data_IF_356144692075
#
_entry.id   IF_356144692075
#
_cell.length_a   1.000
_cell.length_b   1.000
_cell.length_c   1.000
_cell.angle_alpha   90.00
_cell.angle_beta   90.00
_cell.angle_gamma   90.00
#
_symmetry.space_group_name_H-M   'P 1'
#
loop_
_entity.id
_entity.type
_entity.pdbx_description
1 polymer ?
#
# COMPACT_ATOMS: atom_id res chain seq x y z
N UNK A 1 6.20 34.66 7.59
CA UNK A 1 5.05 33.79 7.29
C UNK A 1 4.38 33.90 5.65
N UNK A 2 4.23 34.63 5.27
CA UNK A 2 3.53 34.76 4.15
C UNK A 2 4.64 34.14 3.34
N UNK A 3 5.67 34.83 2.81
CA UNK A 3 6.76 34.12 1.67
C UNK A 3 6.89 32.55 2.15
N UNK A 4 7.06 32.05 2.83
CA UNK A 4 7.09 30.30 3.06
C UNK A 4 5.61 29.73 2.50
N UNK A 5 4.51 30.15 2.91
CA UNK A 5 3.57 29.93 2.19
C UNK A 5 2.84 30.02 0.97
N UNK A 6 3.47 31.41 0.76
CA UNK A 6 3.96 31.94 -1.06
C UNK A 6 4.35 30.99 -1.75
N UNK A 7 6.11 30.62 -1.84
CA UNK A 7 6.81 29.53 -2.29
C UNK A 7 6.20 28.37 -1.99
N UNK A 8 5.99 27.44 -1.24
CA UNK A 8 4.91 26.42 -1.50
C UNK A 8 3.90 26.76 -2.55
N UNK A 9 3.01 27.68 -2.53
CA UNK A 9 2.31 27.14 -3.20
C UNK A 9 2.79 27.50 -5.02
N UNK A 10 3.73 28.60 -4.99
CA UNK A 10 3.99 28.47 -7.06
C UNK A 10 5.23 27.39 -6.58
N UNK A 11 5.94 26.92 -5.87
CA UNK A 11 6.55 25.38 -6.20
C UNK A 11 5.45 24.17 -6.36
N UNK A 12 3.86 24.39 -6.00
CA UNK A 12 3.50 23.26 -6.18
C UNK A 12 2.60 24.03 -7.55
N UNK A 13 2.66 25.05 -8.24
CA UNK A 13 2.21 25.28 -9.30
C UNK A 13 3.01 24.77 -10.63
N UNK A 14 4.38 24.68 -10.78
CA UNK A 14 5.05 24.52 -11.32
C UNK A 14 5.54 23.56 -11.65
N UNK A 15 3.96 22.20 -11.48
CA UNK A 15 4.84 21.28 -10.95
C UNK A 15 3.30 20.35 -12.47
N UNK A 16 3.47 19.95 -13.30
CA UNK A 16 2.71 19.87 -14.24
C UNK A 16 3.83 19.48 -15.80
N UNK A 17 4.56 18.09 -15.80
CA UNK A 17 4.67 17.35 -16.63
C UNK A 17 4.75 15.89 -16.22
N UNK A 18 3.65 15.17 -16.72
CA UNK A 18 3.63 13.73 -16.15
C UNK A 18 4.48 13.00 -17.07
N UNK A 19 4.86 11.83 -16.03
CA UNK A 19 6.30 11.17 -16.73
C UNK A 19 5.14 9.87 -17.68
N UNK A 20 6.06 9.71 -18.81
CA UNK A 20 5.29 8.78 -19.13
C UNK A 20 5.65 7.30 -18.68
N UNK A 21 4.32 6.26 -18.83
CA UNK A 21 4.37 4.67 -17.92
C UNK A 21 4.98 4.06 -19.37
N UNK A 22 6.46 3.26 -18.71
CA UNK A 22 6.74 2.24 -19.52
C UNK A 22 6.75 0.75 -18.51
N UNK A 23 6.01 0.10 -19.14
CA UNK A 23 5.65 -1.77 -19.26
C UNK A 23 4.86 -2.73 -20.05
N UNK A 24 5.38 -3.18 -20.78
CA UNK A 24 4.80 -3.87 -22.05
C UNK A 24 3.19 -5.04 -21.66
N UNK A 25 2.32 -4.88 -22.00
CA UNK A 25 1.36 -5.77 -21.46
C UNK A 25 1.43 -7.13 -21.47
N UNK A 26 0.62 -7.82 -21.05
CA UNK A 26 0.95 -9.13 -21.12
C UNK A 26 -0.65 -9.84 -21.74
N UNK A 27 -1.70 -8.88 -21.78
CA UNK A 27 -2.70 -8.89 -22.49
C UNK A 27 -3.29 -7.72 -23.33
N UNK A 28 -3.29 -7.67 -24.48
CA UNK A 28 -3.45 -6.99 -26.12
C UNK A 28 -5.20 -6.74 -25.58
N UNK A 29 -6.19 -7.34 -24.95
CA UNK A 29 -7.38 -7.41 -25.01
C UNK A 29 -8.11 -6.62 -24.14
N UNK A 30 -7.64 -6.01 -23.06
CA UNK A 30 -7.98 -5.46 -22.17
C UNK A 30 -8.17 -4.13 -22.33
N UNK A 31 -9.58 -3.56 -22.66
CA UNK A 31 -10.09 -2.39 -23.03
C UNK A 31 -10.44 -1.56 -21.82
N UNK A 32 -10.80 -0.14 -21.74
CA UNK A 32 -11.31 0.66 -21.08
C UNK A 32 -12.91 -0.04 -20.54
N UNK A 33 -13.50 -0.30 -21.75
CA UNK A 33 -14.86 -0.54 -21.69
C UNK A 33 -14.92 -2.11 -20.67
N UNK A 34 -14.21 -2.88 -20.53
CA UNK A 34 -14.15 -3.89 -19.86
C UNK A 34 -13.48 -3.85 -18.20
N UNK A 35 -13.26 -2.78 -17.64
CA UNK A 35 -12.70 -2.24 -16.84
C UNK A 35 -13.57 -1.26 -16.26
N UNK A 36 -14.22 -0.18 -17.05
CA UNK A 36 -15.36 0.53 -16.38
C UNK A 36 -16.23 -0.51 -15.48
N UNK A 37 -16.48 -0.07 -14.76
CA UNK A 37 -17.61 -0.17 -13.44
C UNK A 37 -17.73 0.76 -11.72
N UNK A 38 -18.07 -0.04 -10.67
CA UNK A 38 -17.82 0.39 -9.48
C UNK A 38 -16.84 -0.71 -9.02
N UNK A 39 -15.99 -0.53 -8.14
CA UNK A 39 -14.62 -0.85 -7.61
C UNK A 39 -14.65 -0.17 -6.06
N UNK A 40 -14.80 -1.15 -5.34
CA UNK A 40 -14.07 -1.24 -3.64
C UNK A 40 -13.70 -1.70 -2.59
N UNK A 41 -13.05 -1.37 -1.93
CA UNK A 41 -12.66 -2.33 -0.70
C UNK A 41 -12.88 -2.13 0.79
N UNK A 42 -13.07 -2.56 1.61
CA UNK A 42 -13.13 -2.04 2.70
C UNK A 42 -12.58 -2.65 3.94
N UNK A 43 -12.02 -2.36 5.09
CA UNK A 43 -11.71 -3.16 6.08
C UNK A 43 -12.57 -3.16 7.75
N UNK A 44 -13.67 -2.68 7.32
CA UNK A 44 -14.31 -2.22 8.69
C UNK A 44 -14.37 -0.52 8.67
N UNK A 45 -13.16 -0.13 8.68
CA UNK A 45 -13.43 1.21 9.29
C UNK A 45 -12.91 1.95 8.08
N UNK A 46 -12.16 1.85 7.33
CA UNK A 46 -11.87 2.71 5.91
C UNK A 46 -12.76 1.85 4.82
N UNK A 47 -13.12 2.87 4.35
CA UNK A 47 -14.00 1.73 2.81
C UNK A 47 -13.46 2.95 1.60
N UNK A 48 -12.87 2.25 0.40
CA UNK A 48 -12.44 2.87 -0.58
C UNK A 48 -12.94 2.54 -1.85
N UNK A 49 -13.88 3.22 -2.70
CA UNK A 49 -14.50 3.20 -3.46
C UNK A 49 -13.92 3.64 -4.85
N UNK A 50 -13.95 3.64 -6.12
CA UNK A 50 -13.50 3.71 -7.06
C UNK A 50 -14.58 3.54 -8.33
N UNK A 51 -14.97 4.56 -9.00
CA UNK A 51 -16.17 4.15 -10.15
C UNK A 51 -15.38 4.55 -11.40
N UNK A 52 -15.40 4.04 -12.04
CA UNK A 52 -14.98 4.10 -13.90
C UNK A 52 -15.67 4.35 -14.74
N UNK A 53 -15.89 5.32 -15.70
CA UNK A 53 -17.02 5.43 -16.73
C UNK A 53 -16.37 4.99 -18.46
N UNK A 54 -17.32 4.30 -18.92
CA UNK A 54 -16.72 3.76 -20.27
C UNK A 54 -16.16 4.71 -21.40
N UNK A 55 -16.11 6.53 -21.02
CA UNK A 55 -15.94 7.60 -21.39
C UNK A 55 -14.21 8.14 -20.55
N UNK A 56 -13.91 7.24 -20.33
CA UNK A 56 -12.71 7.28 -19.10
C UNK A 56 -12.45 8.36 -18.22
N UNK A 57 -13.55 8.37 -17.44
CA UNK A 57 -13.94 9.12 -16.26
C UNK A 57 -13.91 8.31 -15.36
N UNK A 58 -12.71 8.83 -13.96
CA UNK A 58 -13.32 8.13 -12.76
C UNK A 58 -13.16 8.82 -11.75
N UNK A 59 -14.23 8.36 -10.99
CA UNK A 59 -14.12 8.72 -9.14
C UNK A 59 -13.78 7.92 -8.26
N UNK A 60 -13.22 8.47 -7.14
CA UNK A 60 -12.85 7.34 -6.33
C UNK A 60 -13.02 8.24 -5.36
N UNK A 61 -13.09 7.74 -3.83
CA UNK A 61 -13.36 8.20 -2.56
C UNK A 61 -12.84 7.54 -1.52
N UNK A 62 -12.40 7.47 -0.09
CA UNK A 62 -11.80 6.98 1.31
C UNK A 62 -12.70 7.88 2.05
N UNK A 63 -13.38 6.81 2.43
CA UNK A 63 -14.79 7.25 3.78
C UNK A 63 -13.97 6.42 4.96
N UNK A 64 -13.78 6.91 6.38
CA UNK A 64 -13.46 6.50 7.11
C UNK A 64 -14.97 6.86 8.45
N UNK A 65 -15.19 6.45 9.51
CA UNK A 65 -16.47 6.62 10.44
C UNK A 65 -16.34 8.12 10.40
N UNK A 66 -15.74 8.86 10.00
CA UNK A 66 -16.25 10.66 10.31
C UNK A 66 -16.42 11.08 9.11
N UNK A 67 -17.08 10.30 8.25
CA UNK A 67 -17.07 10.33 6.58
C UNK A 67 -15.69 11.02 6.20
N UNK A 68 -15.65 11.34 4.97
CA UNK A 68 -15.17 11.69 3.41
C UNK A 68 -13.73 12.24 4.17
N UNK A 69 -12.70 11.13 3.71
CA UNK A 69 -11.20 11.69 4.20
C UNK A 69 -9.97 11.84 3.13
N UNK A 70 -11.05 11.53 2.24
CA UNK A 70 -10.23 11.50 0.77
C UNK A 70 -11.29 11.31 -0.41
N UNK A 71 -10.90 12.61 -1.43
CA UNK A 71 -12.09 12.20 -3.02
C UNK A 71 -11.41 12.95 -3.97
N UNK A 72 -10.84 11.83 -5.04
CA UNK A 72 -10.16 12.25 -6.29
C UNK A 72 -11.07 12.23 -7.88
N UNK A 73 -11.20 12.80 -8.54
CA UNK A 73 -11.97 12.55 -9.84
C UNK A 73 -10.71 12.72 -11.16
N UNK A 74 -10.72 12.08 -12.53
CA UNK A 74 -9.76 12.57 -13.42
C UNK A 74 -10.29 11.58 -14.17
N UNK A 75 -8.78 11.00 -15.42
CA UNK A 75 -9.34 10.58 -16.36
C UNK A 75 -8.46 9.06 -16.13
N UNK A 76 -9.22 8.12 -16.37
CA UNK A 76 -8.90 6.49 -16.59
C UNK A 76 -8.62 6.25 -18.09
N UNK A 77 -7.27 6.09 -18.27
CA UNK A 77 -6.90 5.16 -19.64
C UNK A 77 -6.29 3.69 -19.36
N UNK A 78 -6.11 2.97 -19.87
CA UNK A 78 -5.70 1.56 -20.64
C UNK A 78 -3.83 1.43 -21.32
N UNK A 79 -3.13 1.88 -20.56
CA UNK A 79 -1.78 1.89 -21.63
C UNK A 79 -1.09 0.28 -20.96
N UNK A 80 -1.17 -0.16 -22.00
CA UNK A 80 -0.11 -1.82 -21.99
C UNK A 80 -1.11 -2.19 -21.03
N UNK A 81 -2.21 -2.55 -21.29
CA UNK A 81 -3.32 -3.35 -20.09
C UNK A 81 -3.40 -3.34 -18.41
N UNK A 82 -2.62 -2.29 -18.29
CA UNK A 82 -2.70 -1.83 -16.95
C UNK A 82 -4.08 0.05 -16.87
N UNK A 83 -4.64 0.01 -16.07
CA UNK A 83 -5.42 1.06 -15.87
C UNK A 83 -4.58 2.45 -15.56
N UNK A 84 -4.63 3.40 -15.45
CA UNK A 84 -3.71 4.41 -15.41
C UNK A 84 -4.86 5.46 -14.88
N UNK A 85 -4.62 6.08 -13.81
CA UNK A 85 -5.99 7.34 -13.21
C UNK A 85 -4.80 8.58 -12.75
N UNK A 86 -5.44 9.21 -13.95
CA UNK A 86 -4.87 10.75 -13.99
C UNK A 86 -5.64 11.32 -13.02
N UNK A 87 -5.93 12.25 -11.91
CA UNK A 87 -6.39 13.60 -11.70
C UNK A 87 -6.31 14.32 -12.37
N UNK A 88 -7.64 15.12 -12.60
CA UNK A 88 -7.75 16.74 -13.03
C UNK A 88 -6.73 17.81 -12.23
N UNK A 89 -7.20 17.53 -11.07
CA UNK A 89 -6.35 18.36 -10.10
C UNK A 89 -5.61 17.77 -8.72
N UNK A 90 -5.04 18.72 -8.17
CA UNK A 90 -4.44 18.60 -6.98
C UNK A 90 -5.68 18.24 -6.07
N UNK A 91 -5.00 16.83 -5.15
CA UNK A 91 -5.94 17.18 -4.29
C UNK A 91 -5.93 18.08 -3.15
N UNK A 92 -6.95 19.07 -3.58
CA UNK A 92 -6.47 20.40 -1.88
C UNK A 92 -7.08 19.71 -0.54
N UNK A 93 -8.00 18.85 -0.30
CA UNK A 93 -8.23 18.51 0.65
C UNK A 93 -7.01 18.08 1.41
N UNK A 94 -6.01 17.06 1.04
CA UNK A 94 -5.07 16.15 1.37
C UNK A 94 -3.74 17.30 1.21
N UNK A 95 -3.83 18.27 0.56
CA UNK A 95 -2.71 19.35 0.97
C UNK A 95 -3.20 20.02 2.06
N UNK A 96 -4.63 20.57 2.37
CA UNK A 96 -5.12 21.75 3.80
C UNK A 96 -4.57 20.59 5.05
N UNK A 97 -4.93 18.94 4.88
CA UNK A 97 -4.32 18.67 6.02
C UNK A 97 -3.04 18.46 6.51
N UNK A 98 -2.26 18.64 5.36
CA UNK A 98 -0.85 18.75 5.66
C UNK A 98 -0.62 20.06 6.15
N UNK A 99 -0.71 21.42 5.49
CA UNK A 99 -0.96 22.64 5.96
C UNK A 99 -1.47 22.98 7.20
N UNK A 100 -3.01 22.03 8.10
CA UNK A 100 -3.27 22.39 9.26
C UNK A 100 -2.33 21.85 9.64
N UNK A 101 -1.93 20.49 9.56
CA UNK A 101 -0.86 19.97 10.40
C UNK A 101 0.44 20.89 10.78
N UNK A 102 0.94 21.67 9.70
CA UNK A 102 1.82 22.35 9.85
C UNK A 102 1.99 23.84 10.24
N UNK A 103 0.39 23.61 10.33
CA UNK A 103 0.06 25.08 10.95
C UNK A 103 -0.25 24.90 12.44
N UNK A 104 -0.46 23.73 13.11
CA UNK A 104 -0.45 23.26 14.48
C UNK A 104 0.94 22.93 15.55
N UNK A 105 2.03 22.97 14.24
CA UNK A 105 3.45 22.72 14.65
C UNK A 105 3.86 24.07 15.15
N UNK A 106 3.47 25.14 14.17
CA UNK A 106 4.55 26.60 13.94
C UNK A 106 3.19 27.32 15.00
N UNK A 107 2.50 27.16 15.37
CA UNK A 107 1.68 27.70 16.84
C UNK A 107 1.91 27.24 18.12
N UNK A 108 2.29 26.15 18.11
CA UNK A 108 2.73 25.31 19.09
C UNK A 108 4.31 25.79 19.35
N UNK A 109 4.93 26.26 18.71
CA UNK A 109 6.71 26.81 18.70
C UNK A 109 6.06 27.95 18.53
N UNK A 110 5.15 28.96 18.38
CA UNK A 110 4.67 30.56 18.66
C UNK A 110 4.58 30.60 20.24
N UNK A 111 3.96 29.76 20.55
CA UNK A 111 3.94 29.68 22.06
C UNK A 111 4.93 29.15 23.07
N UNK A 112 5.50 28.20 22.96
CA UNK A 112 6.76 28.18 23.58
C UNK A 112 8.37 29.11 23.09
N UNK A 113 8.33 29.76 22.17
CA UNK A 113 8.78 31.04 21.88
C UNK A 113 8.43 32.09 22.92
N UNK A 114 6.99 32.41 23.09
CA UNK A 114 6.41 33.26 24.24
C UNK A 114 6.82 32.88 25.76
N UNK A 115 6.94 31.61 25.94
CA UNK A 115 7.26 31.42 27.39
C UNK A 115 8.51 31.31 27.34
N UNK A 116 9.29 31.00 26.95
CA UNK A 116 10.62 30.72 26.58
C UNK A 116 11.57 32.59 27.17
N UNK A 117 10.77 32.98 26.63
CA UNK A 117 11.52 34.80 27.37
C UNK A 117 11.17 34.76 29.15
N UNK A 118 10.71 33.78 29.50
CA UNK A 118 10.73 33.94 31.53
C UNK A 118 11.70 32.81 31.48
N UNK A 119 12.15 32.16 30.97
CA UNK A 119 12.90 30.80 31.45
C UNK A 119 14.46 31.27 31.42
N UNK A 120 14.73 32.21 30.61
CA UNK A 120 16.18 32.47 30.00
C UNK A 120 16.80 31.71 29.37
N UNK A 121 16.32 30.50 28.91
CA UNK A 121 16.93 29.66 27.47
C UNK A 121 16.38 30.42 25.91
N UNK A 122 16.78 30.57 25.37
CA UNK A 122 17.11 31.53 23.78
C UNK A 122 16.28 30.54 22.96
N UNK A 123 15.00 30.81 23.11
CA UNK A 123 13.80 30.27 21.66
C UNK A 123 14.70 30.51 20.43
N UNK A 124 15.44 29.49 19.25
CA UNK A 124 15.95 30.17 18.35
C UNK A 124 14.75 29.28 17.27
N UNK A 125 13.35 30.43 17.15
CA UNK A 125 12.82 30.00 15.82
C UNK A 125 13.56 29.95 14.25
N UNK A 126 15.15 31.07 14.50
CA UNK A 126 15.51 30.52 13.39
C UNK A 126 16.22 29.17 13.06
N UNK A 127 16.38 28.68 14.08
CA UNK A 127 16.76 26.88 13.74
C UNK A 127 16.01 26.26 13.31
N UNK A 128 14.78 26.03 13.97
CA UNK A 128 13.32 25.61 13.76
C UNK A 128 12.86 25.65 12.57
N UNK A 129 12.69 26.43 11.96
CA UNK A 129 12.57 26.73 10.83
C UNK A 129 13.75 26.69 9.46
N UNK A 130 15.01 26.60 10.37
CA UNK A 130 15.27 25.78 9.29
C UNK A 130 15.63 24.44 8.97
N UNK A 131 15.26 23.66 9.97
CA UNK A 131 14.57 22.41 10.40
C UNK A 131 13.46 21.60 9.36
N UNK A 132 12.63 22.75 9.30
CA UNK A 132 11.59 22.80 8.66
C UNK A 132 11.74 22.72 6.96
N UNK A 133 12.55 23.60 7.05
CA UNK A 133 12.63 23.80 5.46
C UNK A 133 13.89 22.98 4.73
N UNK A 134 14.69 21.88 5.64
CA UNK A 134 15.40 20.75 5.42
C UNK A 134 14.09 19.50 4.84
N UNK A 135 12.90 19.26 5.98
CA UNK A 135 11.95 18.42 5.16
C UNK A 135 10.69 18.64 4.31
N UNK A 136 10.80 20.47 3.92
CA UNK A 136 9.85 20.89 2.69
C UNK A 136 10.45 19.91 1.47
N UNK A 137 11.48 19.76 0.93
CA UNK A 137 12.03 18.89 0.09
C UNK A 137 11.03 17.14 -0.33
N UNK A 138 10.95 16.88 1.11
CA UNK A 138 10.52 15.48 1.01
C UNK A 138 8.80 15.76 1.33
N UNK A 139 8.50 16.57 2.20
CA UNK A 139 6.86 16.95 1.69
C UNK A 139 6.27 17.42 0.43
N UNK A 140 7.55 17.88 -0.25
CA UNK A 140 6.96 18.12 -1.36
C UNK A 140 7.03 16.96 -3.00
N UNK A 141 7.95 16.16 -1.86
CA UNK A 141 7.96 15.03 -2.77
C UNK A 141 6.94 14.27 -2.72
N UNK A 142 6.47 13.95 -1.99
CA UNK A 142 5.36 13.45 -1.10
C UNK A 142 3.58 13.94 -1.60
N UNK A 143 3.67 15.08 -1.60
CA UNK A 143 2.73 15.81 -2.47
C UNK A 143 2.57 15.50 -3.49
N UNK A 144 3.87 15.76 -4.32
CA UNK A 144 4.29 15.49 -6.18
C UNK A 144 3.84 14.07 -6.39
N UNK A 145 3.80 12.39 -5.61
CA UNK A 145 4.04 11.21 -5.72
C UNK A 145 2.16 11.08 -5.31
N UNK A 146 1.58 11.53 -4.91
CA UNK A 146 0.37 11.77 -4.75
C UNK A 146 -0.82 12.52 -5.89
N UNK A 147 0.03 13.19 -6.66
CA UNK A 147 -0.18 13.90 -8.26
C UNK A 147 0.52 13.13 -9.12
N UNK A 148 1.10 11.51 -9.25
CA UNK A 148 1.32 10.86 -9.95
C UNK A 148 0.51 9.90 -10.64
N UNK A 149 0.32 9.90 -11.93
CA UNK A 149 -0.62 8.83 -12.43
C UNK A 149 -0.38 7.38 -11.76
N UNK A 150 -1.83 7.42 -10.80
CA UNK A 150 -1.87 5.54 -10.57
C UNK A 150 -1.97 4.38 -11.38
N UNK A 151 -1.15 3.79 -11.15
CA UNK A 151 -1.13 2.57 -12.21
C UNK A 151 -2.27 1.20 -10.93
N UNK A 152 -3.06 1.06 -11.99
CA UNK A 152 -3.60 -0.43 -11.28
C UNK A 152 -3.23 -1.34 -12.43
N UNK A 153 -3.03 -3.02 -12.01
CA UNK A 153 -3.05 -3.73 -12.70
C UNK A 153 -4.36 -4.68 -12.90
N UNK A 154 -4.95 -5.05 -13.70
CA UNK A 154 -5.70 -5.85 -13.46
C UNK A 154 -5.93 -7.16 -13.29
N UNK A 155 -6.36 -8.29 -11.94
CA UNK A 155 -6.14 -9.66 -12.13
C UNK A 155 -7.27 -10.21 -12.19
N UNK A 156 -7.55 -10.97 -12.58
CA UNK A 156 -8.77 -12.11 -12.80
C UNK A 156 -8.67 -13.01 -11.79
N UNK A 157 -9.68 -12.95 -10.65
CA UNK A 157 -9.83 -14.04 -9.94
C UNK A 157 -11.28 -15.09 -9.73
N UNK A 158 -11.25 -15.79 -10.41
CA UNK A 158 -12.62 -17.04 -10.52
C UNK A 158 -13.33 -15.75 -11.31
N UNK A 159 -15.05 -15.58 -11.00
CA UNK A 159 -15.63 -14.55 -11.44
C UNK A 159 -15.13 -12.82 -11.23
N UNK A 160 -13.98 -12.45 -10.48
CA UNK A 160 -14.07 -11.38 -10.42
C UNK A 160 -13.16 -10.98 -10.81
N UNK A 161 -12.97 -9.40 -10.98
CA UNK A 161 -11.82 -8.59 -11.08
C UNK A 161 -11.36 -7.65 -9.70
N UNK A 162 -9.98 -7.69 -9.98
CA UNK A 162 -9.15 -7.17 -8.86
C UNK A 162 -8.76 -5.97 -9.55
N UNK A 163 -8.61 -4.45 -9.27
CA UNK A 163 -7.40 -3.66 -9.45
C UNK A 163 -6.25 -4.00 -8.45
N UNK A 164 -5.54 -3.86 -8.72
CA UNK A 164 -4.06 -4.13 -7.77
C UNK A 164 -3.15 -3.19 -8.06
N UNK A 165 -2.91 -2.06 -6.99
CA UNK A 165 -1.68 -1.04 -7.36
C UNK A 165 -0.65 -1.88 -8.15
N UNK A 166 0.12 -1.57 -8.86
CA UNK A 166 1.46 -1.84 -9.75
C UNK A 166 2.40 -2.12 -8.73
N UNK A 167 2.92 -1.84 -7.58
CA UNK A 167 3.63 -1.53 -6.57
C UNK A 167 3.27 -2.76 -5.62
N UNK A 168 2.36 -3.17 -5.59
CA UNK A 168 1.01 -3.92 -4.36
C UNK A 168 1.25 -5.84 -4.80
N UNK A 169 1.92 -5.67 -5.74
CA UNK A 169 1.48 -7.31 -6.09
C UNK A 169 2.60 -8.03 -5.17
N UNK A 170 3.47 -8.17 -4.83
CA UNK A 170 3.72 -8.97 -3.72
C UNK A 170 2.72 -8.99 -2.53
N UNK A 171 2.04 -8.04 -2.04
CA UNK A 171 1.14 -7.41 -0.98
C UNK A 171 -0.08 -9.05 -1.45
N UNK A 172 -0.69 -8.83 -2.86
CA UNK A 172 -1.20 -9.34 -3.10
C UNK A 172 -1.10 -10.49 -3.71
N UNK A 173 -0.24 -11.11 -3.89
CA UNK A 173 0.59 -12.58 -3.89
C UNK A 173 -0.01 -13.14 -2.26
N UNK A 174 0.69 -12.83 -1.84
CA UNK A 174 1.02 -12.89 -0.53
C UNK A 174 -0.64 -13.37 -0.13
N UNK A 175 -1.61 -11.77 -0.06
CA UNK A 175 -2.96 -12.45 0.97
C UNK A 175 -3.79 -13.87 -0.26
N UNK A 176 -3.46 -13.88 -1.46
CA UNK A 176 -3.49 -15.13 -2.11
C UNK A 176 -3.30 -16.42 -1.19
N UNK A 177 -1.64 -16.79 -1.16
CA UNK A 177 -1.07 -17.39 -1.00
C UNK A 177 -1.80 -18.22 0.78
N UNK A 178 -1.69 -16.67 1.61
CA UNK A 178 -2.19 -16.73 2.86
C UNK A 178 -3.70 -17.61 2.58
N UNK A 179 -4.53 -17.37 1.53
CA UNK A 179 -5.93 -17.88 1.32
C UNK A 179 -7.09 -16.49 1.98
N UNK A 180 -6.50 -15.70 2.28
CA UNK A 180 -7.19 -14.19 2.97
C UNK A 180 -7.84 -13.77 1.65
N UNK A 181 -9.20 -13.44 1.83
CA UNK A 181 -9.95 -12.70 0.90
C UNK A 181 -9.34 -11.28 0.05
N UNK A 182 -8.90 -11.16 -0.40
CA UNK A 182 -7.78 -9.71 -1.15
C UNK A 182 -8.81 -8.13 -1.16
N UNK A 183 -9.92 -8.49 -0.90
CA UNK A 183 -11.38 -7.83 -1.01
C UNK A 183 -10.79 -6.86 0.10
N UNK A 184 -10.40 -6.82 1.31
CA UNK A 184 -9.76 -6.09 2.71
C UNK A 184 -8.56 -5.01 2.17
N UNK A 185 -8.10 -5.48 0.98
CA UNK A 185 -6.78 -4.61 0.61
C UNK A 185 -6.75 -3.83 -0.78
N UNK A 186 -7.82 -4.46 -1.61
CA UNK A 186 -7.52 -4.61 -3.17
C UNK A 186 -9.31 -3.85 -3.51
N UNK A 187 -9.37 -3.47 -4.36
CA UNK A 187 -10.57 -2.93 -5.08
C UNK A 187 -10.94 -3.79 -5.87
N UNK A 188 -12.17 -4.42 -5.40
CA UNK A 188 -12.78 -5.48 -6.08
C UNK A 188 -14.23 -4.56 -6.94
N UNK A 189 -14.36 -5.34 -8.07
CA UNK A 189 -15.61 -5.15 -8.92
C UNK A 189 -16.40 -5.50 -8.08
N UNK A 190 -17.72 -4.77 -8.19
CA UNK A 190 -19.22 -4.42 -7.65
C UNK A 190 -20.67 -5.67 -8.17
N UNK A 191 -19.86 -5.65 -9.52
CA UNK A 191 -21.07 -6.81 -10.32
C UNK A 191 -20.12 -8.29 -10.27
N UNK A 192 -19.08 -9.16 -9.97
CA UNK A 192 -18.53 -9.85 -9.33
C UNK A 192 -18.84 -10.78 -8.73
N UNK A 193 -20.33 -10.46 -8.06
CA UNK A 193 -21.34 -11.47 -7.37
C UNK A 193 -21.11 -11.17 -5.86
N UNK A 194 -21.95 -12.34 -5.03
CA UNK A 194 -21.86 -12.68 -3.42
C UNK A 194 -20.19 -12.81 -3.21
N UNK A 195 -20.06 -12.30 -1.91
CA UNK A 195 -19.15 -12.39 -1.13
C UNK A 195 -17.83 -13.59 -1.03
N UNK A 196 -19.01 -14.95 -1.58
CA UNK A 196 -18.41 -16.18 -1.25
C UNK A 196 -16.15 -16.24 -2.24
N UNK A 197 -15.61 -16.99 -1.60
CA UNK A 197 -14.05 -17.16 -1.63
C UNK A 197 -13.90 -17.22 -2.96
N UNK A 198 -13.12 -16.75 -3.76
CA UNK A 198 -12.70 -17.11 -5.08
C UNK A 198 -12.17 -18.59 -5.03
N UNK A 199 -12.07 -18.70 -6.40
CA UNK A 199 -11.66 -20.18 -6.53
C UNK A 199 -10.59 -20.27 -7.19
N UNK A 200 -9.37 -21.48 -7.23
CA UNK A 200 -8.53 -21.43 -8.08
C UNK A 200 -7.20 -20.10 -7.57
N UNK A 201 -6.30 -20.27 -8.45
CA UNK A 201 -5.12 -18.87 -8.61
C UNK A 201 -5.95 -17.84 -9.64
N UNK A 202 -5.79 -16.91 -8.88
CA UNK A 202 -5.26 -15.30 -9.52
C UNK A 202 -4.39 -15.46 -10.69
N UNK A 203 -4.89 -14.82 -12.11
CA UNK A 203 -4.39 -14.41 -13.27
C UNK A 203 -3.55 -13.36 -13.04
N UNK A 204 -2.47 -13.75 -13.26
CA UNK A 204 -1.31 -12.49 -12.66
C UNK A 204 -0.66 -12.25 -13.83
N UNK A 205 0.11 -11.07 -13.73
CA UNK A 205 1.12 -10.90 -14.51
C UNK A 205 2.35 -11.72 -14.32
N UNK A 206 3.14 -12.07 -15.55
CA UNK A 206 4.18 -12.95 -15.58
C UNK A 206 5.34 -12.88 -14.51
N UNK A 207 5.35 -11.83 -14.32
CA UNK A 207 6.08 -10.95 -13.37
C UNK A 207 6.17 -11.64 -11.76
N UNK A 208 4.37 -11.82 -11.24
CA UNK A 208 3.93 -12.32 -10.41
C UNK A 208 3.51 -13.57 -9.83
N UNK A 209 3.48 -14.29 -11.08
CA UNK A 209 2.91 -15.82 -11.43
C UNK A 209 4.23 -16.26 -10.62
N UNK A 210 5.69 -17.05 -10.50
CA UNK A 210 6.40 -17.32 -9.89
C UNK A 210 5.80 -17.32 -7.98
N UNK A 211 5.19 -16.17 -7.95
CA UNK A 211 5.12 -15.74 -6.33
C UNK A 211 4.14 -16.40 -5.76
N UNK A 212 2.51 -17.03 -6.88
CA UNK A 212 2.10 -17.60 -6.21
C UNK A 212 2.01 -19.52 -6.27
N UNK A 213 1.76 -19.31 -5.22
CA UNK A 213 2.25 -20.95 -4.62
C UNK A 213 0.56 -22.06 -5.25
N UNK A 214 0.66 -23.24 -5.96
CA UNK A 214 -0.36 -23.88 -6.17
C UNK A 214 -0.69 -24.67 -5.22
N UNK A 215 -0.20 -25.22 -3.98
CA UNK A 215 0.00 -26.04 -2.97
C UNK A 215 0.34 -24.86 -1.62
N UNK A 216 -0.21 -25.00 -0.81
CA UNK A 216 0.26 -23.72 0.29
C UNK A 216 1.32 -24.96 0.83
N UNK A 217 2.66 -23.96 1.64
CA UNK A 217 3.62 -24.29 2.02
C UNK A 217 4.02 -24.61 3.45
N UNK A 218 4.17 -25.72 3.76
CA UNK A 218 4.46 -26.31 5.04
C UNK A 218 5.73 -26.36 5.56
N UNK A 219 6.43 -25.64 6.95
CA UNK A 219 7.62 -26.25 6.94
C UNK A 219 7.68 -26.16 8.77
N UNK A 220 8.51 -25.63 9.74
CA UNK A 220 9.24 -26.00 10.60
C UNK A 220 10.06 -24.53 11.60
N UNK A 221 10.32 -24.08 11.96
CA UNK A 221 11.13 -23.14 12.86
C UNK A 221 12.49 -24.26 13.12
N UNK A 222 13.59 -24.42 12.58
CA UNK A 222 14.69 -25.12 13.41
C UNK A 222 15.96 -24.11 13.59
N UNK A 223 15.80 -22.99 13.84
CA UNK A 223 17.12 -22.17 14.42
C UNK A 223 16.18 -20.60 15.32
N UNK A 224 16.32 -20.44 16.70
CA UNK A 224 15.94 -18.99 16.65
C UNK A 224 17.01 -18.25 16.51
N UNK A 225 16.94 -16.83 16.16
CA UNK A 225 18.20 -16.18 15.74
C UNK A 225 17.90 -14.52 16.87
N UNK A 226 18.88 -14.19 16.65
CA UNK A 226 18.73 -12.43 17.75
C UNK A 226 17.63 -11.65 16.44
N UNK A 227 17.46 -10.50 17.54
CA UNK A 227 16.18 -9.14 16.59
C UNK A 227 15.07 -10.13 16.02
N UNK A 228 14.19 -11.09 16.84
CA UNK A 228 12.79 -11.58 16.52
C UNK A 228 12.97 -12.04 15.14
N UNK A 229 14.08 -13.07 14.62
CA UNK A 229 14.51 -13.52 13.37
C UNK A 229 14.75 -15.42 13.95
N UNK A 230 14.46 -16.09 12.86
CA UNK A 230 14.10 -17.33 13.04
C UNK A 230 14.93 -17.99 11.38
N UNK A 231 15.28 -19.06 11.38
CA UNK A 231 15.29 -19.80 10.14
C UNK A 231 14.28 -20.95 10.36
N UNK A 232 13.77 -20.83 8.75
CA UNK A 232 12.40 -21.89 8.91
C UNK A 232 13.52 -23.54 7.59
N UNK A 233 12.73 -24.16 7.55
CA UNK A 233 13.22 -25.78 6.80
C UNK A 233 12.24 -25.57 5.34
N UNK A 234 12.52 -24.22 4.75
CA UNK A 234 11.51 -23.70 3.38
C UNK A 234 12.28 -23.12 2.61
N UNK A 235 12.54 -23.08 1.94
CA UNK A 235 13.27 -22.68 0.44
C UNK A 235 12.96 -22.38 -0.92
N UNK A 236 13.59 -22.00 -1.59
CA UNK A 236 13.40 -21.67 -3.34
C UNK A 236 13.03 -23.24 -3.86
N UNK A 237 13.30 -24.63 -3.15
CA UNK A 237 13.25 -25.82 -3.99
C UNK A 237 11.29 -25.69 -3.43
N UNK A 238 10.93 -24.90 -2.51
CA UNK A 238 9.80 -25.10 -2.24
C UNK A 238 8.70 -23.41 -2.65
N UNK A 239 9.47 -23.18 -3.81
CA UNK A 239 8.75 -21.51 -4.24
C UNK A 239 8.46 -20.53 -3.03
N UNK A 240 9.87 -20.63 -1.91
CA UNK A 240 9.88 -19.28 -0.96
C UNK A 240 10.46 -18.65 -1.89
N UNK A 241 10.02 -17.18 -1.87
CA UNK A 241 10.85 -15.99 -2.31
C UNK A 241 10.65 -14.74 -0.71
N UNK A 242 11.79 -13.81 -1.22
CA UNK A 242 12.17 -12.43 -0.64
C UNK A 242 11.05 -11.35 -0.48
N UNK A 243 10.09 -11.28 0.89
CA UNK A 243 9.12 -10.79 1.18
C UNK A 243 8.00 -11.20 1.05
N UNK A 244 7.93 -12.98 1.15
CA UNK A 244 6.46 -14.02 1.59
C UNK A 244 6.47 -13.78 3.08
N UNK A 245 4.81 -13.71 3.05
CA UNK A 245 4.19 -13.95 4.09
C UNK A 245 4.02 -15.05 4.60
N UNK A 246 4.76 -15.60 6.15
CA UNK A 246 4.20 -16.90 6.60
C UNK A 246 4.08 -16.83 7.90
N UNK A 247 2.80 -17.49 8.26
CA UNK A 247 2.02 -18.19 9.66
C UNK A 247 3.21 -18.84 10.21
N UNK A 248 3.21 -18.24 11.42
CA UNK A 248 3.91 -19.31 12.27
C UNK A 248 3.00 -19.66 13.66
N UNK A 249 1.81 -20.99 13.53
CA UNK A 249 1.18 -21.58 14.43
C UNK A 249 -0.08 -20.71 14.99
N UNK A 250 -0.74 -21.34 15.90
CA UNK A 250 -2.47 -20.70 15.65
C UNK A 250 -3.09 -20.12 16.85
N UNK A 251 -2.31 -19.66 17.50
CA UNK A 251 -2.50 -18.70 18.98
C UNK A 251 -2.96 -16.78 18.65
N UNK A 252 -2.41 -16.95 17.57
CA UNK A 252 -2.46 -15.28 17.23
C UNK A 252 -2.09 -14.69 16.22
N UNK A 253 -2.59 -13.15 15.74
CA UNK A 253 -2.22 -12.39 14.55
C UNK A 253 -0.54 -12.82 13.85
N UNK A 254 0.04 -13.68 14.32
CA UNK A 254 1.00 -14.13 14.03
C UNK A 254 2.08 -13.99 13.05
N UNK A 255 1.99 -13.18 12.09
CA UNK A 255 2.39 -12.71 10.69
C UNK A 255 4.05 -12.62 10.39
N UNK A 256 4.38 -13.22 9.73
CA UNK A 256 6.13 -13.13 9.52
C UNK A 256 6.20 -12.97 8.14
N UNK A 257 7.31 -12.07 7.69
CA UNK A 257 7.98 -11.99 6.16
C UNK A 257 9.11 -12.55 6.45
N UNK A 258 9.28 -13.68 4.66
CA UNK A 258 10.79 -13.69 4.45
C UNK A 258 11.64 -12.90 4.09
N UNK A 259 13.18 -12.77 5.03
CA UNK A 259 14.21 -11.70 4.29
C UNK A 259 15.03 -12.25 3.92
N UNK A 260 15.09 -13.39 4.21
CA UNK A 260 16.50 -13.95 3.17
C UNK A 260 16.37 -15.38 2.86
N UNK A 261 16.17 -16.39 1.41
CA UNK A 261 16.15 -17.24 0.67
C UNK A 261 17.33 -18.20 0.43
N UNK A 262 17.33 -19.56 0.86
CA UNK A 262 18.52 -20.45 0.86
C UNK A 262 17.77 -21.42 -0.47
N UNK A 263 18.29 -22.40 -0.70
CA UNK A 263 17.97 -23.65 -1.62
C UNK A 263 16.56 -24.14 -0.55
N UNK A 264 17.25 -24.51 0.25
CA UNK A 264 16.16 -25.63 0.92
C UNK A 264 15.71 -25.09 2.71
N UNK A 265 16.28 -23.58 3.21
CA UNK A 265 15.73 -23.08 4.10
C UNK A 265 15.93 -21.29 4.18
N UNK A 266 15.16 -20.82 4.67
CA UNK A 266 14.48 -19.37 4.62
C UNK A 266 14.78 -18.52 6.33
N UNK A 267 15.27 -17.14 6.03
CA UNK A 267 15.14 -16.91 7.29
C UNK A 267 14.22 -16.02 7.49
N UNK A 268 12.67 -15.96 8.58
CA UNK A 268 11.63 -15.42 8.46
C UNK A 268 11.83 -14.13 9.89
N UNK A 269 10.95 -13.34 9.72
CA UNK A 269 11.23 -11.66 10.65
C UNK A 269 9.86 -11.39 11.22
N UNK A 270 9.50 -11.28 12.11
CA UNK A 270 8.23 -10.85 12.71
C UNK A 270 7.76 -9.38 12.10
N UNK A 271 6.27 -9.27 11.89
CA UNK A 271 6.01 -7.67 11.29
C UNK A 271 6.26 -7.35 12.45
N UNK A 272 5.65 -7.55 14.31
CA UNK A 272 5.67 -6.69 15.59
C UNK A 272 6.31 -7.55 16.20
N UNK A 273 7.34 -6.35 16.96
CA UNK A 273 8.10 -6.90 18.13
C UNK A 273 7.21 -7.17 19.55
N UNK A 274 5.98 -6.96 19.34
CA UNK A 274 5.28 -7.47 20.29
C UNK A 274 4.51 -9.03 19.82
N UNK A 275 5.10 -9.70 19.51
CA UNK A 275 4.19 -10.38 19.58
C UNK A 275 4.98 -12.16 19.84
N UNK A 276 4.49 -12.92 20.55
CA UNK A 276 4.97 -14.38 21.73
C UNK A 276 6.66 -14.69 20.71
N UNK A 277 7.68 -14.60 21.09
CA UNK A 277 8.42 -15.21 20.62
C UNK A 277 8.75 -16.32 19.74
N UNK A 278 9.73 -16.84 18.69
CA UNK A 278 9.52 -18.25 17.83
C UNK A 278 9.89 -18.82 18.88
N UNK A 279 9.30 -19.96 18.60
CA UNK A 279 10.13 -21.19 19.35
C UNK A 279 10.11 -22.60 18.23
N UNK A 280 11.43 -23.13 18.89
CA UNK A 280 12.18 -24.46 17.81
C UNK A 280 11.26 -25.24 18.17
N UNK A 281 10.86 -25.89 16.70
CA UNK A 281 9.95 -27.18 16.21
C UNK A 281 8.46 -26.30 15.99
N UNK A 282 8.57 -25.02 16.19
CA UNK A 282 6.98 -24.55 15.85
C UNK A 282 6.89 -24.11 14.09
N UNK A 283 5.31 -25.40 13.75
CA UNK A 283 5.33 -25.11 12.33
C UNK A 283 4.96 -23.57 12.25
N UNK A 284 5.28 -23.29 10.54
CA UNK A 284 5.17 -22.33 9.54
C UNK A 284 4.15 -23.04 8.19
N UNK A 285 3.96 -21.59 7.61
CA UNK A 285 2.88 -22.03 6.57
C UNK A 285 2.45 -21.10 5.91
N UNK A 286 2.36 -21.16 4.42
CA UNK A 286 1.88 -19.81 3.53
C UNK A 286 0.53 -19.80 3.66
N UNK A 287 -0.32 -21.00 4.23
CA UNK A 287 -2.10 -20.68 4.59
C UNK A 287 -1.89 -19.99 5.67
N UNK A 288 -2.89 -19.45 5.94
CA UNK A 288 -3.52 -19.21 7.45
C UNK A 288 -4.71 -20.06 8.19
N UNK A 289 -4.41 -20.54 9.43
CA UNK A 289 -4.83 -21.68 10.32
C UNK A 289 -6.05 -21.05 10.04
N UNK A 290 -7.29 -22.08 9.47
CA UNK A 290 -8.70 -22.26 9.68
C UNK A 290 -9.19 -21.20 8.90
N UNK A 291 -8.60 -21.37 7.91
CA UNK A 291 -9.37 -20.60 6.43
C UNK A 291 -9.35 -22.06 5.07
N UNK A 292 -10.21 -23.08 5.65
CA UNK A 292 -10.47 -23.68 4.27
C UNK A 292 -10.43 -23.13 2.63
#
# INVERSE_FOLDING_TARGET
>A
MTCVVLAVYLALVCLQEPGLPQAKPDDPDTSLQKLAGDYGSSDGFVRESLSVTTEGRYFSATDGCLGAMDRSAGCATVVEGRMVLTPDRLNLVRIRFYLQELATVLNYWTIEAANAGTSGERFDLSQKLREIAKELPELLAHLRSDCQPIEFVPVQWDTRVYLVRSEEGKSFCNGANLGLNPAMSFLVRADGGNQERAKGLPLVPDAWRPMLLETPIHGKIIEIMSRGQARVDLGLENGVWEGMSLESDPGGFGGSEVVEVGATSCVIRRYYRTQTAFKNGENVSSKRPGID
#
